data_IF_119980841818
#
_entry.id   IF_119980841818
#
_cell.length_a   1.000
_cell.length_b   1.000
_cell.length_c   1.000
_cell.angle_alpha   90.00
_cell.angle_beta   90.00
_cell.angle_gamma   90.00
#
_symmetry.space_group_name_H-M   'P 1'
#
loop_
_entity.id
_entity.type
_entity.pdbx_description
1 polymer ?
#
# COMPACT_ATOMS: atom_id res chain seq x y z
N UNK A 1 47.32 -23.60 24.59
CA UNK A 1 46.63 -24.01 25.83
C UNK A 1 45.69 -23.59 25.62
N UNK A 2 44.65 -24.90 25.68
CA UNK A 2 43.46 -25.06 25.76
C UNK A 2 42.04 -24.29 27.02
N UNK A 3 41.50 -23.76 26.68
CA UNK A 3 40.37 -23.59 27.72
C UNK A 3 38.87 -23.61 27.15
N UNK A 4 38.21 -25.23 27.28
CA UNK A 4 36.93 -25.43 27.46
C UNK A 4 36.39 -24.92 28.59
N UNK A 5 35.17 -24.48 28.72
CA UNK A 5 33.93 -24.57 29.74
C UNK A 5 32.49 -24.75 29.21
N UNK A 6 32.58 -25.81 29.88
CA UNK A 6 31.13 -26.78 29.73
C UNK A 6 30.03 -25.89 30.68
N UNK A 7 28.85 -25.89 30.00
CA UNK A 7 27.22 -26.37 30.52
C UNK A 7 26.83 -25.13 32.33
N UNK A 8 25.53 -24.52 31.61
CA UNK A 8 24.08 -25.38 32.20
C UNK A 8 23.20 -25.04 31.73
N UNK A 9 22.20 -25.97 31.27
CA UNK A 9 20.92 -26.17 31.52
C UNK A 9 20.19 -25.55 32.13
N UNK A 10 19.00 -24.68 32.36
CA UNK A 10 17.74 -24.76 33.79
C UNK A 10 16.64 -24.60 32.99
N UNK A 11 15.84 -25.61 32.50
CA UNK A 11 14.54 -25.13 32.12
C UNK A 11 13.68 -25.03 33.53
N UNK A 12 12.68 -24.18 33.04
CA UNK A 12 11.36 -23.87 34.10
C UNK A 12 9.80 -24.10 33.16
N UNK A 13 9.44 -25.08 33.78
CA UNK A 13 7.99 -25.31 33.19
C UNK A 13 7.02 -24.48 34.49
N UNK A 14 6.40 -23.87 33.72
CA UNK A 14 4.95 -22.70 35.11
C UNK A 14 3.58 -23.54 33.88
N UNK A 15 3.18 -24.07 34.96
CA UNK A 15 1.30 -24.94 34.80
C UNK A 15 0.76 -23.96 34.33
N UNK A 16 -0.80 -25.08 33.54
CA UNK A 16 -1.97 -24.57 33.04
C UNK A 16 -3.08 -24.09 34.22
N UNK A 17 -3.69 -22.93 34.21
CA UNK A 17 -4.72 -22.96 35.47
C UNK A 17 -5.61 -22.07 33.94
N UNK A 18 -6.62 -22.90 34.04
CA UNK A 18 -7.68 -22.13 33.36
C UNK A 18 -9.15 -21.90 34.25
N UNK A 19 -9.79 -20.65 33.39
CA UNK A 19 -11.49 -20.43 33.86
C UNK A 19 -12.00 -20.51 32.66
N UNK A 20 -12.83 -20.16 33.62
CA UNK A 20 -14.64 -21.15 32.66
C UNK A 20 -15.18 -20.22 31.87
N UNK A 21 -16.26 -19.98 31.33
CA UNK A 21 -16.94 -19.53 30.33
C UNK A 21 -18.23 -19.65 30.99
N UNK A 22 -18.85 -18.40 30.35
CA UNK A 22 -20.09 -17.89 31.36
C UNK A 22 -20.57 -16.75 30.42
N UNK A 23 -21.98 -17.81 30.09
CA UNK A 23 -22.87 -17.85 28.86
C UNK A 23 -23.85 -16.60 28.91
N UNK A 24 -23.95 -15.66 28.20
CA UNK A 24 -24.87 -14.90 27.65
C UNK A 24 -26.20 -14.91 26.70
N UNK A 25 -27.39 -15.31 27.66
CA UNK A 25 -28.63 -16.16 26.79
C UNK A 25 -29.55 -14.55 26.12
N UNK A 26 -29.00 -14.15 25.21
CA UNK A 26 -29.91 -13.58 24.70
C UNK A 26 -29.72 -13.48 22.78
N UNK A 27 -30.84 -14.10 22.23
CA UNK A 27 -31.18 -14.87 20.73
C UNK A 27 -32.16 -13.04 20.54
N UNK A 28 -31.64 -12.37 19.46
CA UNK A 28 -32.16 -12.02 18.85
C UNK A 28 -31.76 -12.19 17.26
N UNK A 29 -32.98 -12.78 16.37
CA UNK A 29 -33.11 -13.44 14.98
C UNK A 29 -33.06 -12.20 14.06
N UNK A 30 -32.03 -11.43 13.94
CA UNK A 30 -32.01 -10.27 12.54
C UNK A 30 -32.12 -11.38 11.34
N UNK A 31 -32.80 -10.80 10.10
CA UNK A 31 -32.47 -11.34 9.17
C UNK A 31 -30.90 -11.81 8.71
N UNK A 32 -30.81 -12.89 7.91
CA UNK A 32 -29.29 -13.18 7.47
C UNK A 32 -29.54 -12.23 6.15
N UNK A 33 -28.16 -11.28 6.73
CA UNK A 33 -27.68 -10.68 5.01
C UNK A 33 -26.69 -11.70 4.89
N UNK A 34 -27.41 -11.44 3.12
CA UNK A 34 -26.19 -12.76 2.45
C UNK A 34 -24.93 -12.65 2.16
N UNK A 35 -23.97 -13.57 2.40
CA UNK A 35 -22.78 -13.67 2.16
C UNK A 35 -22.66 -12.83 1.55
N UNK A 36 -21.83 -11.73 1.46
CA UNK A 36 -21.03 -11.17 0.22
C UNK A 36 -20.19 -12.32 -0.17
N UNK A 37 -19.83 -12.26 -1.96
CA UNK A 37 -19.42 -13.08 -2.67
C UNK A 37 -18.16 -13.18 -2.45
N UNK A 38 -17.40 -14.18 -2.57
CA UNK A 38 -16.02 -14.21 -2.37
C UNK A 38 -15.07 -13.29 -3.31
N UNK A 39 -14.30 -12.48 -3.23
CA UNK A 39 -13.35 -11.48 -4.27
C UNK A 39 -11.87 -12.88 -4.65
N UNK A 40 -11.86 -13.27 -5.70
CA UNK A 40 -11.52 -14.22 -6.19
C UNK A 40 -9.79 -13.45 -6.03
N UNK A 41 -8.60 -14.48 -5.60
CA UNK A 41 -6.97 -14.17 -5.78
C UNK A 41 -7.30 -14.98 -7.23
N UNK A 42 -6.31 -14.39 -8.16
CA UNK A 42 -6.03 -15.40 -9.24
C UNK A 42 -4.74 -15.31 -9.35
N UNK A 43 -3.78 -16.17 -9.86
CA UNK A 43 -2.50 -16.28 -10.00
C UNK A 43 -2.05 -14.72 -10.97
N UNK A 44 -1.15 -13.77 -10.59
CA UNK A 44 -0.83 -12.76 -11.57
C UNK A 44 0.13 -13.09 -12.57
N UNK A 45 -0.49 -14.38 -13.52
CA UNK A 45 -0.39 -14.06 -15.32
C UNK A 45 -0.30 -12.74 -15.74
N UNK A 46 0.45 -11.95 -16.48
CA UNK A 46 0.40 -10.82 -17.34
C UNK A 46 -0.48 -10.72 -18.55
N UNK A 47 -1.49 -11.92 -18.11
CA UNK A 47 -2.40 -11.99 -19.60
C UNK A 47 -3.46 -10.72 -19.67
N UNK A 48 -3.32 -10.59 -21.09
CA UNK A 48 -4.08 -9.59 -21.60
C UNK A 48 -5.19 -9.20 -20.54
N UNK A 49 -5.51 -7.90 -20.58
CA UNK A 49 -6.71 -7.37 -19.82
C UNK A 49 -8.24 -8.02 -20.25
N UNK A 50 -8.62 -8.76 -19.35
CA UNK A 50 -9.89 -9.28 -19.94
C UNK A 50 -10.61 -7.94 -19.62
N UNK A 51 -11.60 -7.11 -20.69
CA UNK A 51 -12.91 -5.89 -20.71
C UNK A 51 -13.35 -5.99 -19.25
N UNK A 52 -13.78 -4.99 -18.93
CA UNK A 52 -14.86 -4.57 -17.06
C UNK A 52 -14.03 -5.69 -16.11
N UNK A 53 -13.19 -6.37 -16.19
CA UNK A 53 -12.46 -6.46 -14.95
C UNK A 53 -11.37 -6.02 -14.49
N UNK A 54 -11.54 -5.82 -12.92
CA UNK A 54 -10.39 -4.54 -12.32
C UNK A 54 -9.21 -5.87 -11.41
N UNK A 55 -8.06 -5.59 -11.61
CA UNK A 55 -7.20 -6.21 -10.99
C UNK A 55 -6.32 -5.73 -10.19
N UNK A 56 -6.93 -6.20 -8.91
CA UNK A 56 -5.22 -5.19 -7.93
C UNK A 56 -4.53 -6.21 -7.67
N UNK A 57 -2.59 -5.82 -7.74
CA UNK A 57 -1.93 -6.98 -7.58
C UNK A 57 -1.30 -6.47 -6.54
N UNK A 58 -0.73 -6.70 -5.27
CA UNK A 58 0.47 -6.56 -4.33
C UNK A 58 1.91 -7.25 -5.21
N UNK A 59 3.03 -6.07 -4.90
CA UNK A 59 3.91 -6.40 -5.02
C UNK A 59 5.25 -6.47 -4.07
N UNK A 60 4.71 -6.35 -3.06
CA UNK A 60 5.18 -6.20 -1.44
C UNK A 60 5.94 -4.88 -1.31
N UNK A 61 5.92 -4.13 0.04
CA UNK A 61 6.00 -3.36 0.55
C UNK A 61 4.76 -2.25 0.41
N UNK A 62 4.85 -1.01 -0.18
CA UNK A 62 3.72 -0.54 -0.89
C UNK A 62 3.48 -0.22 -2.24
N UNK A 63 4.13 -1.07 -3.31
CA UNK A 63 3.77 -1.18 -4.62
C UNK A 63 2.72 -2.05 -5.07
N UNK A 64 1.80 -1.20 -5.61
CA UNK A 64 0.93 -2.27 -6.53
C UNK A 64 0.98 -2.02 -7.81
N UNK A 65 0.33 -2.82 -8.14
CA UNK A 65 -0.34 -3.25 -9.93
C UNK A 65 -1.66 -3.05 -9.93
N UNK A 66 -2.26 -2.14 -10.59
CA UNK A 66 -3.44 -2.42 -10.69
C UNK A 66 -3.95 -2.33 -12.29
N UNK A 67 -4.63 -2.99 -12.75
CA UNK A 67 -5.03 -3.04 -14.21
C UNK A 67 -6.65 -2.58 -13.93
N UNK A 68 -7.23 -1.66 -14.57
CA UNK A 68 -8.21 -0.86 -14.90
C UNK A 68 -9.18 -1.50 -16.16
N UNK A 69 -10.62 -1.37 -15.98
CA UNK A 69 -11.25 -1.91 -16.63
C UNK A 69 -11.29 -1.96 -18.42
N UNK A 70 -10.40 -1.30 -18.35
CA UNK A 70 -10.81 -0.41 -20.18
C UNK A 70 -8.93 -1.10 -20.34
N UNK A 71 -7.95 -1.85 -19.36
CA UNK A 71 -7.11 -2.72 -19.49
C UNK A 71 -5.40 -1.70 -19.23
N UNK A 72 -5.86 -0.11 -18.36
CA UNK A 72 -4.87 0.25 -18.83
C UNK A 72 -4.03 -0.01 -16.98
N UNK A 73 -2.70 0.27 -17.16
CA UNK A 73 -1.81 -0.25 -16.21
C UNK A 73 -1.44 1.14 -15.11
N UNK A 74 -1.69 1.10 -14.03
CA UNK A 74 -0.98 1.92 -12.78
C UNK A 74 -0.68 1.43 -11.98
N UNK A 75 0.86 1.69 -11.70
CA UNK A 75 2.17 1.35 -10.63
C UNK A 75 1.64 2.34 -9.28
N UNK A 76 1.82 2.21 -8.16
CA UNK A 76 1.71 2.68 -7.42
C UNK A 76 3.26 2.16 -6.64
N UNK A 77 4.18 3.49 -6.14
CA UNK A 77 5.32 3.05 -5.24
C UNK A 77 6.18 1.86 -5.56
N UNK A 78 6.79 1.80 -6.79
CA UNK A 78 7.49 0.79 -6.98
C UNK A 78 8.81 1.27 -6.55
N UNK A 79 8.77 0.11 -5.37
CA UNK A 79 10.02 -0.18 -4.47
C UNK A 79 9.91 -1.37 -5.33
N UNK A 80 10.66 -2.33 -6.15
CA UNK A 80 10.87 -3.55 -6.93
C UNK A 80 11.98 -4.48 -6.37
N UNK A 81 13.37 -3.77 -7.23
CA UNK A 81 14.36 -4.65 -7.04
C UNK A 81 14.90 -4.49 -5.87
N UNK A 82 15.00 -4.01 -4.95
CA UNK A 82 15.62 -3.93 -3.66
C UNK A 82 14.75 -4.49 -2.87
N UNK A 83 13.21 -4.40 -2.79
CA UNK A 83 12.33 -4.88 -2.35
C UNK A 83 12.51 -6.28 -1.71
N UNK A 84 13.06 -6.99 -0.23
CA UNK A 84 13.14 -8.30 -0.43
C UNK A 84 11.78 -9.64 -0.44
N UNK A 85 10.73 -8.41 -0.36
CA UNK A 85 8.94 -9.41 -0.51
C UNK A 85 8.92 -9.32 -1.89
N UNK A 86 9.45 -8.67 -2.71
CA UNK A 86 9.36 -8.41 -4.08
C UNK A 86 9.55 -10.06 -4.96
N UNK A 87 8.26 -10.75 -5.26
CA UNK A 87 8.71 -11.98 -6.39
C UNK A 87 9.88 -11.84 -6.88
N UNK A 88 10.98 -12.97 -7.65
CA UNK A 88 11.60 -12.59 -7.68
C UNK A 88 11.48 -12.42 -9.58
N UNK A 89 10.28 -12.72 -10.38
CA UNK A 89 10.05 -12.46 -11.28
C UNK A 89 9.91 -10.79 -11.62
N UNK A 90 9.64 -10.07 -10.47
CA UNK A 90 9.13 -8.46 -10.64
C UNK A 90 10.53 -7.82 -10.27
N UNK A 91 11.44 -8.21 -9.80
CA UNK A 91 12.78 -7.62 -9.53
C UNK A 91 13.51 -7.82 -10.97
N UNK A 92 12.58 -8.01 -12.08
CA UNK A 92 13.03 -7.53 -13.38
C UNK A 92 11.98 -6.41 -13.42
N UNK A 93 12.32 -4.83 -13.63
CA UNK A 93 11.10 -4.45 -14.39
C UNK A 93 10.30 -4.70 -15.41
N UNK A 94 11.09 -5.15 -16.68
CA UNK A 94 10.22 -5.44 -17.62
C UNK A 94 9.45 -6.43 -17.66
N UNK A 95 9.67 -7.30 -16.61
CA UNK A 95 8.71 -8.32 -16.61
C UNK A 95 7.11 -7.70 -15.55
N UNK A 96 6.88 -6.49 -15.52
CA UNK A 96 5.95 -5.33 -14.96
C UNK A 96 4.94 -5.46 -16.65
N UNK A 97 5.32 -5.62 -17.52
CA UNK A 97 4.79 -5.21 -19.23
C UNK A 97 5.15 -3.87 -19.05
N UNK A 98 3.36 -4.02 -19.74
CA UNK A 98 3.47 -2.33 -20.43
C UNK A 98 2.50 -1.47 -18.79
N UNK A 99 2.98 0.04 -18.38
CA UNK A 99 2.38 0.55 -17.75
C UNK A 99 2.29 2.17 -18.26
N UNK A 100 1.20 2.64 -17.87
CA UNK A 100 0.16 3.44 -18.52
C UNK A 100 0.70 4.63 -17.38
N UNK A 101 1.05 4.69 -16.45
CA UNK A 101 0.52 5.64 -15.43
C UNK A 101 1.70 5.41 -14.18
N UNK A 102 2.53 6.03 -13.47
CA UNK A 102 3.31 5.69 -12.30
C UNK A 102 2.59 6.98 -10.67
N UNK A 103 1.96 6.33 -10.21
CA UNK A 103 1.90 7.13 -9.03
C UNK A 103 3.25 7.05 -7.40
N UNK A 104 3.21 7.87 -7.18
CA UNK A 104 4.71 7.96 -6.07
C UNK A 104 3.96 9.10 -4.64
N UNK A 105 3.87 8.37 -3.17
CA UNK A 105 3.10 9.08 -2.54
C UNK A 105 4.06 9.90 -1.83
N UNK A 106 5.63 9.47 -1.47
CA UNK A 106 6.02 10.16 -1.19
C UNK A 106 7.73 10.11 -1.36
N UNK A 107 8.90 11.06 -1.18
CA UNK A 107 10.62 10.70 -1.37
C UNK A 107 11.37 9.45 -1.19
N UNK A 108 10.83 8.51 -0.15
CA UNK A 108 11.28 8.08 0.32
C UNK A 108 11.63 6.34 -0.55
N UNK A 109 13.16 6.18 -0.10
CA UNK A 109 14.12 4.85 -1.54
C UNK A 109 12.68 3.67 -1.20
N UNK A 110 11.88 3.14 -0.02
CA UNK A 110 11.21 2.29 -0.45
C UNK A 110 9.85 2.28 -1.11
N UNK A 111 9.57 3.27 -1.75
CA UNK A 111 8.39 4.07 -2.44
C UNK A 111 8.90 4.68 -3.62
N UNK A 112 10.01 4.99 -3.69
CA UNK A 112 10.59 6.16 -5.09
C UNK A 112 11.13 5.67 -6.07
N UNK A 113 12.27 4.28 -5.13
CA UNK A 113 13.56 3.45 -5.92
C UNK A 113 13.29 3.47 -7.29
N UNK A 114 12.47 2.68 -8.04
CA UNK A 114 12.41 2.50 -9.54
C UNK A 114 11.58 2.69 -10.42
N UNK A 115 10.50 3.96 -9.79
CA UNK A 115 10.01 4.99 -10.45
C UNK A 115 10.05 5.36 -11.95
N UNK A 116 11.72 6.25 -11.69
CA UNK A 116 12.21 7.19 -12.53
C UNK A 116 12.90 5.84 -13.91
N UNK A 117 13.24 4.82 -13.61
CA UNK A 117 13.20 3.41 -14.48
C UNK A 117 12.32 3.55 -15.12
N UNK A 118 10.75 2.74 -14.46
CA UNK A 118 9.65 2.37 -15.24
C UNK A 118 9.17 3.19 -15.64
N UNK A 119 9.11 4.95 -15.59
CA UNK A 119 8.66 6.08 -16.09
C UNK A 119 9.15 5.76 -17.76
N UNK A 120 10.29 5.92 -17.54
CA UNK A 120 11.85 5.82 -18.61
C UNK A 120 11.33 4.56 -19.80
N UNK A 121 11.38 3.50 -19.13
CA UNK A 121 11.21 2.07 -19.99
C UNK A 121 9.82 2.05 -21.00
N UNK A 122 8.76 2.70 -20.28
CA UNK A 122 7.41 2.73 -20.82
C UNK A 122 6.67 4.30 -21.24
N UNK A 123 7.59 5.01 -21.58
CA UNK A 123 6.96 6.54 -21.54
C UNK A 123 6.03 7.25 -20.42
N UNK A 124 5.69 6.22 -19.46
CA UNK A 124 4.83 6.74 -18.42
C UNK A 124 5.12 7.79 -17.40
N UNK A 125 4.14 8.41 -17.34
CA UNK A 125 3.82 9.84 -16.26
C UNK A 125 3.92 9.28 -15.41
N UNK A 126 4.82 9.77 -14.16
CA UNK A 126 4.75 9.79 -12.68
C UNK A 126 4.21 10.85 -12.35
N UNK A 127 3.04 10.75 -11.56
CA UNK A 127 2.27 11.73 -10.38
C UNK A 127 2.81 11.39 -9.06
N UNK A 128 3.42 12.52 -8.61
CA UNK A 128 3.61 12.25 -7.18
C UNK A 128 3.61 14.13 -6.75
N UNK A 129 3.94 14.28 -5.07
CA UNK A 129 3.76 15.63 -4.72
C UNK A 129 4.53 16.63 -5.30
N UNK A 130 4.17 17.75 -5.56
CA UNK A 130 4.81 18.64 -5.76
C UNK A 130 6.34 19.32 -6.06
N UNK A 131 6.72 19.01 -4.68
CA UNK A 131 8.17 19.09 -4.19
C UNK A 131 8.55 18.07 -4.72
N UNK A 132 8.38 16.53 -4.45
CA UNK A 132 9.84 15.60 -4.89
C UNK A 132 9.70 15.53 -6.73
N UNK A 133 8.23 15.92 -7.40
CA UNK A 133 8.09 16.09 -8.71
C UNK A 133 9.23 17.52 -9.22
N UNK A 134 8.81 18.14 -8.26
CA UNK A 134 10.12 19.42 -8.44
C UNK A 134 11.60 19.14 -8.75
N UNK A 135 11.83 18.44 -7.49
CA UNK A 135 12.90 17.94 -7.15
C UNK A 135 13.59 16.81 -8.75
N UNK A 136 12.75 15.93 -8.75
CA UNK A 136 13.12 15.40 -9.92
C UNK A 136 13.20 15.93 -11.18
N UNK A 137 12.74 17.45 -11.18
CA UNK A 137 12.90 17.35 -12.74
C UNK A 137 14.03 18.74 -12.74
N UNK A 138 14.27 18.98 -11.58
CA UNK A 138 15.77 19.89 -11.08
C UNK A 138 17.23 19.13 -10.85
N UNK A 139 16.81 17.82 -10.68
CA UNK A 139 17.84 17.06 -10.43
C UNK A 139 18.14 16.46 -12.22
N UNK A 140 17.11 16.43 -12.92
CA UNK A 140 16.97 15.68 -14.33
C UNK A 140 16.98 14.38 -14.35
N UNK A 141 16.31 14.13 -13.16
CA UNK A 141 15.87 12.45 -12.91
C UNK A 141 14.89 11.71 -13.64
N UNK A 142 14.01 12.91 -13.93
CA UNK A 142 12.70 12.82 -15.08
C UNK A 142 12.85 13.95 -15.85
N UNK A 143 12.59 14.01 -17.43
CA UNK A 143 12.00 15.71 -17.87
C UNK A 143 10.70 15.66 -17.46
N UNK A 144 10.63 17.07 -17.63
CA UNK A 144 8.76 17.82 -17.45
C UNK A 144 7.48 17.01 -17.38
N UNK A 145 7.54 16.22 -18.74
CA UNK A 145 6.59 15.93 -19.36
C UNK A 145 6.32 14.53 -18.47
N UNK A 146 7.11 13.76 -17.98
CA UNK A 146 7.35 12.49 -17.08
C UNK A 146 7.27 12.85 -15.69
N UNK A 147 7.70 14.24 -15.00
CA UNK A 147 7.74 14.59 -13.77
C UNK A 147 6.25 15.30 -13.59
N UNK A 148 5.15 14.98 -13.39
CA UNK A 148 3.95 15.93 -13.22
C UNK A 148 3.72 15.68 -11.62
N UNK A 149 3.15 17.47 -11.23
CA UNK A 149 3.42 17.61 -10.29
C UNK A 149 1.83 17.22 -9.67
N UNK A 150 1.34 17.15 -8.43
CA UNK A 150 0.25 17.02 -7.29
C UNK A 150 -0.23 17.54 -6.08
N UNK A 151 -1.02 18.49 -5.34
CA UNK A 151 -1.20 18.46 -4.03
C UNK A 151 -2.08 17.73 -3.24
N UNK A 152 -2.68 17.73 -2.60
CA UNK A 152 -3.50 17.33 -1.98
C UNK A 152 -5.19 18.01 -2.30
N UNK A 153 -5.95 17.64 -2.32
CA UNK A 153 -7.17 17.46 -3.13
C UNK A 153 -7.52 17.96 -4.15
N UNK A 154 -6.12 18.26 -4.73
CA UNK A 154 -6.15 18.16 -6.28
C UNK A 154 -6.47 16.54 -7.03
N UNK A 155 -7.40 16.97 -8.15
CA UNK A 155 -8.02 15.28 -8.98
C UNK A 155 -7.27 15.62 -10.31
N UNK A 156 -7.37 14.25 -10.44
CA UNK A 156 -6.83 14.22 -12.09
C UNK A 156 -7.74 13.18 -12.84
N UNK A 157 -7.87 13.33 -14.31
CA UNK A 157 -8.39 12.24 -15.01
C UNK A 157 -7.35 11.50 -16.68
N UNK A 158 -6.08 10.66 -16.04
CA UNK A 158 -5.46 10.45 -16.82
C UNK A 158 -5.57 9.62 -18.03
N UNK A 159 -6.41 9.29 -17.97
CA UNK A 159 -7.06 8.88 -19.34
C UNK A 159 -8.02 9.31 -19.65
N UNK A 160 -8.33 10.49 -20.01
CA UNK A 160 -9.73 11.16 -20.25
C UNK A 160 -11.25 11.20 -19.46
N UNK A 161 -12.15 12.23 -20.16
CA UNK A 161 -13.08 11.93 -19.18
C UNK A 161 -13.86 10.55 -19.22
N UNK A 162 -14.39 10.10 -18.30
CA UNK A 162 -15.28 9.19 -18.33
C UNK A 162 -14.08 7.82 -17.64
N UNK A 163 -12.65 8.26 -17.92
CA UNK A 163 -11.70 7.18 -17.47
C UNK A 163 -11.16 7.03 -15.84
N UNK A 164 -10.52 6.87 -15.38
CA UNK A 164 -9.79 6.80 -13.71
C UNK A 164 -9.74 8.13 -13.23
N UNK A 165 -10.39 8.44 -12.11
CA UNK A 165 -10.08 9.49 -11.16
C UNK A 165 -9.38 9.14 -10.34
N UNK A 166 -7.96 10.29 -10.17
CA UNK A 166 -7.27 9.95 -8.70
C UNK A 166 -6.97 11.22 -8.16
N UNK A 167 -7.62 11.16 -6.79
CA UNK A 167 -7.29 12.20 -6.10
C UNK A 167 -6.07 12.16 -4.82
N UNK A 168 -5.31 13.42 -4.91
CA UNK A 168 -3.98 12.88 -3.28
C UNK A 168 -5.09 13.62 -2.45
N UNK A 169 -4.79 12.45 -1.34
CA UNK A 169 -5.08 12.74 -0.23
C UNK A 169 -4.16 13.03 1.12
N UNK A 170 -4.45 13.62 1.98
CA UNK A 170 -2.94 13.77 3.28
C UNK A 170 -2.89 12.19 3.85
N UNK A 171 -1.83 12.52 4.19
CA UNK A 171 -0.84 11.34 4.54
C UNK A 171 0.06 12.47 5.79
N UNK A 172 0.25 12.09 7.04
CA UNK A 172 1.05 12.33 8.35
C UNK A 172 2.13 11.34 8.21
N UNK A 173 3.39 11.79 7.34
CA UNK A 173 4.46 10.95 7.47
C UNK A 173 5.76 11.91 7.35
N UNK A 174 6.73 11.65 6.56
CA UNK A 174 8.10 12.36 6.17
C UNK A 174 8.45 12.07 4.95
N UNK A 175 9.06 13.00 3.84
CA UNK A 175 9.26 12.84 2.57
C UNK A 175 10.50 13.12 1.79
N UNK A 176 11.90 13.30 2.73
CA UNK A 176 12.48 13.37 1.78
C UNK A 176 13.10 12.39 0.48
N UNK A 177 13.83 13.24 -0.13
CA UNK A 177 14.67 12.47 -1.34
C UNK A 177 15.77 12.21 -1.27
N UNK A 178 16.11 10.69 -1.00
CA UNK A 178 17.76 10.48 -1.18
C UNK A 178 18.01 10.36 -2.38
N UNK A 179 18.73 10.98 -3.10
CA UNK A 179 20.17 10.94 -4.51
C UNK A 179 21.19 10.78 -4.59
N UNK A 180 21.48 9.64 -5.01
CA UNK A 180 23.08 9.72 -5.42
C UNK A 180 23.59 11.15 -6.71
N UNK A 181 24.15 11.73 -6.32
CA UNK A 181 24.67 12.82 -7.35
C UNK A 181 25.98 12.01 -8.32
N UNK A 182 25.72 11.81 -9.29
CA UNK A 182 26.54 11.13 -10.71
C UNK A 182 27.70 11.84 -10.56
N UNK A 183 27.79 13.24 -10.28
CA UNK A 183 28.83 14.14 -10.86
C UNK A 183 29.86 13.99 -9.13
N UNK A 184 29.55 13.78 -8.27
CA UNK A 184 30.18 14.05 -6.95
C UNK A 184 30.15 12.58 -6.13
N UNK A 185 29.42 12.21 -6.62
CA UNK A 185 29.48 10.23 -6.57
C UNK A 185 29.04 10.53 -4.95
N UNK A 186 28.12 11.17 -4.22
CA UNK A 186 27.89 11.29 -3.19
C UNK A 186 26.41 11.36 -3.06
N UNK A 187 25.77 11.28 -1.74
CA UNK A 187 24.18 10.69 -1.91
C UNK A 187 24.22 12.32 -0.77
N UNK A 188 23.01 12.57 -1.27
CA UNK A 188 22.10 14.21 -1.20
C UNK A 188 20.51 13.99 -0.38
N UNK A 189 20.39 14.64 0.52
CA UNK A 189 19.32 14.87 0.62
C UNK A 189 18.50 15.26 0.07
N UNK A 190 17.16 15.95 -0.64
CA UNK A 190 16.96 16.66 -1.25
C UNK A 190 15.04 17.01 -0.79
N UNK A 191 14.26 17.74 -1.21
CA UNK A 191 12.97 18.08 -0.31
C UNK A 191 12.06 17.18 -1.44
N UNK A 192 11.35 16.31 -1.08
CA UNK A 192 10.10 15.77 -1.69
C UNK A 192 8.68 16.12 -1.58
N UNK A 193 8.74 17.34 -0.69
CA UNK A 193 7.62 18.09 -0.55
C UNK A 193 6.13 17.47 0.22
N UNK A 194 5.21 16.83 0.63
CA UNK A 194 4.64 16.39 1.31
C UNK A 194 4.02 15.19 0.95
N UNK A 195 3.96 14.29 1.90
CA UNK A 195 3.63 12.66 1.53
C UNK A 195 2.12 12.88 1.25
N UNK A 196 1.57 11.79 0.87
CA UNK A 196 0.41 11.80 0.11
C UNK A 196 -0.34 10.35 0.05
N UNK A 197 -1.79 10.29 -0.08
CA UNK A 197 -2.25 9.28 -0.24
C UNK A 197 -3.05 9.25 -1.64
N UNK A 198 -3.39 8.29 -2.28
CA UNK A 198 -4.73 8.39 -3.69
C UNK A 198 -5.70 7.42 -3.63
N UNK A 199 -6.42 7.99 -3.56
CA UNK A 199 -7.66 7.87 -4.20
C UNK A 199 -8.33 7.76 -5.63
N UNK A 200 -8.80 6.44 -5.55
CA UNK A 200 -8.53 6.09 -7.15
C UNK A 200 -9.86 5.69 -7.51
N UNK A 201 -10.74 6.10 -8.33
CA UNK A 201 -12.32 5.82 -8.40
C UNK A 201 -11.64 5.31 -10.24
N UNK A 202 -12.15 3.98 -10.45
CA UNK A 202 -12.28 3.21 -11.66
C UNK A 202 -13.74 3.33 -12.26
N UNK A 203 -13.31 2.67 -13.77
CA UNK A 203 -14.08 3.04 -14.36
C UNK A 203 -15.94 2.32 -14.31
N UNK A 204 -15.42 1.09 -13.71
CA UNK A 204 -17.03 -0.05 -12.70
C UNK A 204 -16.96 0.43 -11.54
N UNK A 205 -16.76 1.89 -10.58
CA UNK A 205 -16.94 2.24 -9.57
C UNK A 205 -16.04 1.75 -8.71
N UNK A 206 -15.42 1.14 -8.58
CA UNK A 206 -14.68 0.87 -7.71
C UNK A 206 -13.65 1.93 -6.97
N UNK A 207 -13.94 1.78 -6.15
CA UNK A 207 -12.95 2.91 -4.91
C UNK A 207 -12.04 2.59 -4.16
N UNK A 208 -10.65 2.60 -4.16
CA UNK A 208 -9.51 2.49 -4.15
C UNK A 208 -8.52 3.30 -3.07
N UNK A 209 -8.38 3.25 -1.86
CA UNK A 209 -7.67 4.17 -1.26
C UNK A 209 -6.25 3.70 -1.18
N UNK A 210 -5.38 3.88 -1.89
CA UNK A 210 -3.61 4.01 -1.01
C UNK A 210 -3.22 4.89 -0.35
N UNK A 211 -2.96 4.33 0.77
CA UNK A 211 -2.91 5.10 2.03
C UNK A 211 -1.64 5.97 1.94
N UNK A 212 -0.22 5.57 1.19
CA UNK A 212 0.47 5.58 1.50
C UNK A 212 1.32 4.79 2.57
N UNK A 213 2.49 6.07 2.81
CA UNK A 213 2.84 5.45 4.35
C UNK A 213 2.28 6.83 5.35
N UNK A 214 1.64 6.29 6.61
CA UNK A 214 0.92 7.42 6.86
C UNK A 214 1.05 6.83 8.59
N UNK A 215 0.72 7.93 9.68
CA UNK A 215 -0.05 7.59 11.23
C UNK A 215 -1.42 8.14 10.60
N UNK A 216 -2.00 8.00 12.07
CA UNK A 216 -3.46 8.40 12.44
C UNK A 216 -3.77 9.93 12.26
N UNK A 217 -4.63 10.32 11.57
CA UNK A 217 -5.48 11.98 11.71
C UNK A 217 -6.59 11.69 11.61
N UNK A 218 -7.13 13.25 11.99
CA UNK A 218 -8.39 13.10 12.32
C UNK A 218 -9.04 12.97 10.75
N UNK A 219 -9.20 13.82 9.65
CA UNK A 219 -9.43 13.89 8.62
C UNK A 219 -9.63 12.79 7.52
N UNK A 220 -9.34 11.93 8.32
CA UNK A 220 -9.46 10.10 7.72
C UNK A 220 -10.79 10.05 7.61
N UNK A 221 -11.90 9.96 8.95
CA UNK A 221 -12.95 10.32 8.85
C UNK A 221 -13.62 11.26 7.58
N UNK A 222 -13.30 12.37 7.44
CA UNK A 222 -13.68 13.30 6.34
C UNK A 222 -13.73 12.61 5.00
N UNK A 223 -12.28 11.94 4.91
CA UNK A 223 -11.93 11.07 3.38
C UNK A 223 -12.96 9.59 3.25
N UNK A 224 -12.85 9.20 4.28
CA UNK A 224 -13.94 8.08 4.18
C UNK A 224 -15.55 8.09 4.17
N UNK A 225 -15.94 9.76 4.71
CA UNK A 225 -17.75 10.21 4.65
C UNK A 225 -17.73 10.31 2.73
N UNK A 226 -17.00 11.54 1.97
CA UNK A 226 -16.58 12.29 1.10
C UNK A 226 -16.25 11.03 0.00
N UNK A 227 -15.48 10.42 0.43
CA UNK A 227 -15.49 9.71 -0.94
C UNK A 227 -15.74 7.90 -0.72
N UNK A 228 -15.64 7.28 0.72
CA UNK A 228 -16.54 5.74 0.51
C UNK A 228 -15.60 4.77 -0.56
N UNK A 229 -14.50 5.08 0.10
CA UNK A 229 -13.59 3.64 -0.73
C UNK A 229 -13.77 2.59 -0.40
N UNK A 230 -14.37 1.30 -1.18
CA UNK A 230 -14.31 0.08 -1.15
C UNK A 230 -13.53 -0.87 -0.61
N UNK A 231 -11.77 -0.72 -1.34
CA UNK A 231 -10.96 -1.24 -0.67
C UNK A 231 -9.94 -0.02 -0.20
N UNK A 232 -9.40 -0.14 0.81
CA UNK A 232 -8.25 0.66 1.37
C UNK A 232 -6.87 -0.26 1.91
N UNK A 233 -5.55 -0.12 1.02
CA UNK A 233 -4.72 -0.58 1.23
C UNK A 233 -3.83 0.94 2.21
N UNK A 234 -3.50 -0.32 3.24
CA UNK A 234 -3.31 0.23 4.60
C UNK A 234 -1.73 -0.19 5.37
N UNK A 235 -1.11 0.92 5.19
CA UNK A 235 0.10 0.37 6.10
C UNK A 235 0.16 0.12 7.64
N UNK A 236 0.68 -1.44 7.50
CA UNK A 236 0.50 -1.82 8.89
C UNK A 236 1.52 -2.12 9.83
N UNK A 237 3.14 -1.93 9.28
CA UNK A 237 4.47 -2.07 9.73
C UNK A 237 4.80 -1.51 10.82
N UNK A 238 4.01 -0.62 11.68
CA UNK A 238 4.40 0.11 12.51
C UNK A 238 5.25 0.72 12.90
N UNK A 239 6.35 0.43 14.08
CA UNK A 239 7.63 0.76 14.53
C UNK A 239 7.96 1.89 14.31
N UNK A 240 8.57 2.71 14.20
CA UNK A 240 9.07 3.86 14.26
C UNK A 240 8.59 4.99 13.20
N UNK A 241 7.54 4.53 11.99
CA UNK A 241 7.39 5.09 10.95
C UNK A 241 5.98 5.11 9.96
N UNK A 242 5.05 3.91 10.46
CA UNK A 242 3.46 3.63 9.66
C UNK A 242 2.85 3.53 11.25
N UNK A 243 1.39 3.34 11.21
CA UNK A 243 0.75 3.19 11.79
C UNK A 243 1.24 2.08 12.07
N UNK A 244 1.20 1.24 13.51
CA UNK A 244 1.11 -0.10 13.66
C UNK A 244 0.00 -0.75 13.40
N UNK A 245 -0.44 -2.31 13.78
CA UNK A 245 -1.49 -3.47 13.74
C UNK A 245 -2.93 -2.70 14.26
N UNK A 246 -2.72 -1.96 15.52
CA UNK A 246 -4.01 -1.70 15.78
C UNK A 246 -4.01 0.22 16.06
N UNK A 247 -3.23 0.52 15.68
CA UNK A 247 -3.41 1.85 14.86
C UNK A 247 -4.16 2.14 13.81
N UNK A 248 -3.91 1.04 12.67
CA UNK A 248 -4.28 0.84 11.68
C UNK A 248 -5.78 0.45 11.41
N UNK A 249 -5.83 -0.53 12.63
CA UNK A 249 -7.60 -1.35 12.55
C UNK A 249 -8.53 -0.50 13.26
N UNK A 250 -8.09 1.01 13.94
CA UNK A 250 -8.79 1.90 14.78
C UNK A 250 -9.11 2.79 13.70
N UNK A 251 -8.44 3.35 12.81
CA UNK A 251 -8.08 4.18 11.18
C UNK A 251 -9.20 3.43 10.34
N UNK A 252 -9.32 2.07 10.08
CA UNK A 252 -9.73 1.53 9.60
C UNK A 252 -11.43 1.29 9.72
N UNK A 253 -11.56 0.44 11.39
CA UNK A 253 -12.58 0.52 11.62
C UNK A 253 -13.72 1.95 11.81
N UNK A 254 -12.87 2.57 12.38
CA UNK A 254 -13.39 3.89 13.41
C UNK A 254 -13.66 5.37 12.62
N UNK A 255 -12.58 5.26 11.70
CA UNK A 255 -12.77 6.85 10.73
C UNK A 255 -12.71 6.24 9.49
N UNK A 256 -11.96 5.45 8.67
CA UNK A 256 -12.64 5.46 7.25
C UNK A 256 -13.83 4.46 6.52
N UNK A 257 -13.57 3.45 7.47
CA UNK A 257 -15.30 2.38 7.32
C UNK A 257 -15.24 1.71 6.36
N UNK A 258 -13.99 1.22 5.28
CA UNK A 258 -14.40 0.52 3.88
C UNK A 258 -15.05 -0.80 4.16
N UNK A 259 -15.23 -1.13 2.74
CA UNK A 259 -16.03 -2.70 2.91
C UNK A 259 -14.84 -3.29 2.90
N UNK A 260 -13.50 -3.26 2.53
CA UNK A 260 -12.71 -4.16 2.65
C UNK A 260 -10.88 -3.75 2.84
N UNK A 261 -10.09 -4.24 3.68
CA UNK A 261 -8.63 -3.60 3.58
C UNK A 261 -7.47 -4.63 3.59
N UNK A 262 -6.31 -4.67 2.10
CA UNK A 262 -5.40 -5.55 2.39
C UNK A 262 -4.32 -4.60 2.70
N UNK A 263 -4.30 -5.15 4.02
CA UNK A 263 -2.61 -4.92 4.80
C UNK A 263 -1.46 -4.69 3.83
N UNK A 264 -0.73 -3.86 3.71
CA UNK A 264 0.88 -3.36 3.19
C UNK A 264 2.04 -2.74 4.04
N UNK A 265 2.83 -2.41 3.14
CA UNK A 265 4.32 -1.96 4.09
C UNK A 265 4.59 -2.68 5.38
N UNK A 266 4.70 -4.10 4.60
CA UNK A 266 5.12 -4.54 6.17
C UNK A 266 5.84 -6.13 6.02
N UNK A 267 7.01 -6.25 7.38
CA UNK A 267 7.67 -7.79 7.39
C UNK A 267 8.53 -7.55 6.18
N UNK A 268 9.52 -6.42 5.37
CA UNK A 268 10.42 -6.02 4.82
C UNK A 268 11.65 -5.58 5.07
N UNK A 269 11.57 -5.54 6.77
CA UNK A 269 12.75 -5.44 7.63
C UNK A 269 12.22 -5.24 9.06
N UNK A 270 12.99 -5.27 10.03
CA UNK A 270 13.16 -5.76 11.35
C UNK A 270 11.87 -4.37 12.84
N UNK A 271 12.12 -3.54 11.88
CA UNK A 271 11.21 -2.65 12.16
C UNK A 271 10.00 -2.39 11.96
N UNK A 272 9.47 -2.75 10.55
CA UNK A 272 7.86 -3.22 10.58
C UNK A 272 8.06 -4.33 10.56
N UNK A 273 7.96 -4.47 11.99
CA UNK A 273 7.30 -5.95 12.50
C UNK A 273 5.90 -6.50 12.49
N UNK A 274 5.15 -5.33 12.26
CA UNK A 274 3.69 -5.35 11.96
C UNK A 274 2.98 -6.57 11.47
N UNK A 275 1.95 -7.45 11.97
CA UNK A 275 1.58 -8.45 10.89
C UNK A 275 0.14 -8.15 10.19
N UNK A 276 -0.41 -9.23 9.93
CA UNK A 276 -1.87 -9.11 9.46
C UNK A 276 -2.78 -9.60 10.25
N UNK A 277 -2.37 -11.05 10.93
CA UNK A 277 -3.07 -11.72 11.80
C UNK A 277 -3.18 -10.58 13.20
N UNK A 278 -1.99 -9.69 13.61
CA UNK A 278 -2.14 -8.67 14.49
C UNK A 278 -3.30 -7.81 14.30
N UNK A 279 -3.40 -7.54 12.97
CA UNK A 279 -4.55 -6.23 12.31
C UNK A 279 -6.10 -6.59 12.35
N UNK A 280 -5.73 -8.28 11.89
CA UNK A 280 -7.41 -8.91 12.13
C UNK A 280 -7.95 -8.96 13.65
N UNK A 281 -7.08 -9.27 14.53
CA UNK A 281 -7.25 -9.12 15.85
C UNK A 281 -7.53 -7.93 16.14
N UNK A 282 -6.97 -6.78 15.84
CA UNK A 282 -7.15 -5.50 16.56
C UNK A 282 -8.51 -4.74 15.74
N UNK A 283 -9.01 -5.43 14.43
CA UNK A 283 -9.84 -5.22 13.90
C UNK A 283 -11.46 -5.67 14.69
N UNK A 284 -10.94 -6.97 15.35
CA UNK A 284 -11.80 -7.41 16.40
C UNK A 284 -12.94 -7.96 15.12
N UNK A 285 -14.03 -9.02 16.12
CA UNK A 285 -15.04 -10.00 15.13
C UNK A 285 -16.62 -8.94 15.14
N UNK A 286 -16.48 -8.28 15.70
CA UNK A 286 -17.91 -7.20 15.16
C UNK A 286 -17.64 -6.01 14.10
N UNK A 287 -16.26 -5.97 13.93
CA UNK A 287 -15.48 -4.91 12.18
C UNK A 287 -16.30 -5.76 11.26
N UNK A 288 -17.23 -5.13 10.20
CA UNK A 288 -17.76 -5.33 8.86
C UNK A 288 -16.83 -5.69 7.65
N UNK A 289 -15.87 -5.46 8.07
CA UNK A 289 -14.60 -4.68 7.32
C UNK A 289 -13.68 -6.07 6.56
N UNK A 290 -14.10 -6.97 5.31
CA UNK A 290 -13.35 -7.85 5.09
C UNK A 290 -11.78 -7.60 4.82
N UNK A 291 -10.90 -7.98 5.78
CA UNK A 291 -9.25 -8.64 5.63
C UNK A 291 -9.10 -9.30 4.21
N UNK A 292 -8.37 -8.96 3.14
CA UNK A 292 -7.68 -9.41 2.49
C UNK A 292 -6.17 -9.50 2.69
N UNK A 293 -5.76 -10.70 2.88
CA UNK A 293 -4.98 -10.53 3.25
C UNK A 293 -3.61 -11.34 2.07
N UNK A 294 -3.39 -10.97 1.23
CA UNK A 294 -2.90 -11.72 -0.23
C UNK A 294 -1.65 -11.03 0.03
N UNK A 295 -1.05 -12.21 -0.78
CA UNK A 295 0.78 -12.54 -0.77
C UNK A 295 1.28 -11.29 -1.75
N UNK A 296 3.06 -10.93 -1.40
CA UNK A 296 3.47 -10.61 -2.67
C UNK A 296 3.45 -11.31 -3.98
N UNK A 297 2.92 -10.83 -5.00
CA UNK A 297 2.55 -11.16 -6.56
C UNK A 297 1.29 -11.75 -6.97
N UNK A 298 0.60 -11.61 -6.30
CA UNK A 298 -1.02 -11.96 -6.00
C UNK A 298 -1.83 -11.41 -6.10
N UNK A 299 -2.60 -11.14 -7.24
CA UNK A 299 -3.88 -10.73 -7.38
C UNK A 299 -5.53 -10.98 -7.33
N UNK A 300 -5.71 -9.31 -6.63
CA UNK A 300 -7.38 -9.44 -6.63
C UNK A 300 -7.92 -9.30 -7.62
N UNK A 301 -9.13 -9.92 -8.05
CA UNK A 301 -9.99 -9.40 -9.14
C UNK A 301 -11.74 -9.33 -9.26
N UNK A 302 -11.71 -7.80 -9.63
CA UNK A 302 -12.90 -6.98 -8.77
C UNK A 302 -14.06 -6.75 -10.48
#
# INVERSE_FOLDING_TARGET
>A
MKFTKCLSVVSIAAALAGCASVADPRGGTGPARGAPASVPVVTADPGPAVAGRVTVQWLGQSAFRITSATGKVIVIDPYLTANPKTPPAYKNLAALGKVDLILVTHGHTDHFLDAPALSKMNSAPVWAPAGLSQSMQTLGILPMPLANRMNKGGSITPFGPGGVRITMTRAEHSSELLWRNDATGKDETHVGGEPCGFLIELENGLRIWHMGDTGVFGDMRLLGEMYRPDLLLVPIGGGPFVMNPADAAMATRDLVKPRMAVPMHYGTNPQLAGTPAQFVDALGTSSPVRVLAIQPGEALAF
#
